data_IF_272247363981
#
_entry.id   IF_272247363981
#
_cell.length_a   1.000
_cell.length_b   1.000
_cell.length_c   1.000
_cell.angle_alpha   90.00
_cell.angle_beta   90.00
_cell.angle_gamma   90.00
#
_symmetry.space_group_name_H-M   'P 1'
#
loop_
_entity.id
_entity.type
_entity.pdbx_description
1 polymer ?
#
# COMPACT_ATOMS: atom_id res chain seq x y z
N UNK A 1 4.17 -14.42 -3.25
CA UNK A 1 3.45 -14.01 -2.65
C UNK A 1 1.96 -13.45 -3.30
N UNK A 2 1.22 -13.90 -2.90
CA UNK A 2 -0.82 -13.75 -3.40
C UNK A 2 -1.19 -12.57 -2.78
N UNK A 3 -2.01 -11.73 -3.79
CA UNK A 3 -3.02 -10.99 -3.19
C UNK A 3 -3.77 -10.98 -1.66
N UNK A 4 -3.95 -11.97 -1.39
CA UNK A 4 -4.38 -12.72 -0.14
C UNK A 4 -3.23 -12.71 0.73
N UNK A 5 -2.58 -13.70 0.80
CA UNK A 5 -1.59 -13.28 1.54
C UNK A 5 -1.13 -11.53 2.09
N UNK A 6 -1.07 -10.94 1.19
CA UNK A 6 -0.89 -9.19 1.19
C UNK A 6 -2.29 -8.63 2.65
N UNK A 7 -3.17 -9.17 2.01
CA UNK A 7 -4.29 -8.21 2.39
C UNK A 7 -4.64 -9.04 3.96
N UNK A 8 -4.58 -10.37 4.05
CA UNK A 8 -5.07 -11.23 4.86
C UNK A 8 -4.48 -10.78 6.21
N UNK A 9 -5.30 -10.06 7.29
CA UNK A 9 -4.96 -9.72 8.79
C UNK A 9 -3.41 -8.61 8.68
N UNK A 10 -3.27 -8.31 7.44
CA UNK A 10 -2.29 -7.32 7.76
C UNK A 10 -2.54 -5.76 7.70
N UNK A 11 -2.28 -4.87 8.10
CA UNK A 11 -2.14 -3.58 7.94
C UNK A 11 -1.43 -2.90 6.93
N UNK A 12 -1.85 -1.84 6.54
CA UNK A 12 -1.16 -0.78 5.25
C UNK A 12 -0.29 0.72 6.47
N UNK A 13 0.46 0.95 6.26
CA UNK A 13 1.18 2.35 6.75
C UNK A 13 1.08 3.07 6.08
N UNK A 14 0.96 4.60 5.92
CA UNK A 14 1.19 5.48 5.32
C UNK A 14 2.84 6.17 5.27
N UNK A 15 3.22 5.97 4.66
CA UNK A 15 4.47 6.09 3.96
C UNK A 15 5.50 7.49 3.97
N UNK A 16 4.46 7.86 2.68
CA UNK A 16 4.52 9.60 1.95
C UNK A 16 3.49 9.92 1.23
N UNK A 17 4.01 11.34 1.29
CA UNK A 17 3.03 11.95 -0.03
C UNK A 17 3.74 12.72 -0.98
N UNK A 18 3.73 12.18 -2.47
CA UNK A 18 4.62 13.12 -3.35
C UNK A 18 3.95 13.29 -4.45
N UNK A 19 3.82 13.90 -5.19
CA UNK A 19 3.43 14.86 -6.64
C UNK A 19 2.10 13.96 -6.73
N UNK A 20 1.13 14.16 -5.95
CA UNK A 20 -0.12 13.60 -5.92
C UNK A 20 -0.71 12.09 -6.11
N UNK A 21 0.69 11.08 -5.71
CA UNK A 21 0.40 10.22 -5.15
C UNK A 21 0.75 10.06 -3.55
N UNK A 22 0.36 9.19 -3.30
CA UNK A 22 0.36 8.79 -1.96
C UNK A 22 0.64 7.25 -2.07
N UNK A 23 2.01 7.24 -0.69
CA UNK A 23 3.08 5.39 -0.91
C UNK A 23 1.97 5.37 0.82
N UNK A 24 1.76 4.29 0.50
CA UNK A 24 1.50 3.19 1.44
C UNK A 24 2.59 1.94 1.60
N UNK A 25 3.06 1.45 2.73
CA UNK A 25 3.53 0.39 2.59
C UNK A 25 2.95 -1.11 3.40
N UNK A 26 3.26 -2.05 3.32
CA UNK A 26 3.01 -3.36 4.21
C UNK A 26 3.91 -4.17 4.35
N UNK A 27 3.78 -4.97 5.45
CA UNK A 27 4.69 -5.85 5.68
C UNK A 27 4.25 -7.23 5.96
N UNK A 28 4.89 -7.99 4.40
CA UNK A 28 4.56 -9.62 4.42
C UNK A 28 5.74 -10.05 4.65
N UNK A 29 5.92 -11.45 5.60
CA UNK A 29 6.90 -12.15 6.04
C UNK A 29 8.14 -11.28 6.17
N UNK A 30 8.08 -10.81 6.94
CA UNK A 30 9.34 -9.67 7.46
C UNK A 30 9.64 -8.61 6.66
N UNK A 31 9.29 -8.63 5.64
CA UNK A 31 9.74 -7.32 4.14
C UNK A 31 8.82 -6.29 4.05
N UNK A 32 9.24 -5.20 4.04
CA UNK A 32 8.21 -3.70 3.56
C UNK A 32 8.27 -3.56 2.35
N UNK A 33 7.20 -3.85 2.32
CA UNK A 33 6.84 -3.64 0.40
C UNK A 33 5.61 -1.68 0.48
N UNK A 34 5.91 -1.39 -0.51
CA UNK A 34 5.12 -0.39 -0.98
C UNK A 34 4.63 -0.07 -2.16
N UNK A 35 3.51 0.12 -2.48
CA UNK A 35 2.95 0.85 -3.69
C UNK A 35 1.90 2.42 -3.15
N UNK A 36 1.83 2.74 -4.63
CA UNK A 36 1.40 4.29 -4.74
C UNK A 36 -0.37 3.91 -4.96
N UNK A 37 -1.25 5.40 -4.01
CA UNK A 37 -2.49 5.13 -4.41
C UNK A 37 -2.63 7.03 -4.83
N UNK A 38 -3.18 7.04 -5.90
CA UNK A 38 -3.16 8.12 -6.33
C UNK A 38 -4.52 9.28 -5.78
N UNK A 39 -3.87 10.51 -5.31
CA UNK A 39 -4.73 11.24 -4.30
C UNK A 39 -6.10 11.73 -5.01
N UNK A 40 -6.38 11.28 -6.49
CA UNK A 40 -7.76 11.22 -7.02
C UNK A 40 -8.64 10.27 -6.93
N UNK A 41 -8.12 9.22 -6.36
CA UNK A 41 -8.94 7.98 -5.68
C UNK A 41 -9.73 8.01 -4.90
N UNK A 42 -9.03 9.06 -3.76
CA UNK A 42 -9.45 9.01 -2.46
C UNK A 42 -11.17 9.83 -1.63
N UNK A 43 -11.07 11.01 -2.80
CA UNK A 43 -12.30 12.30 -2.53
C UNK A 43 -11.73 12.85 -0.99
N UNK A 44 -12.73 12.70 -0.26
CA UNK A 44 -13.10 13.54 1.07
C UNK A 44 -12.62 12.65 2.31
N UNK A 45 -11.32 11.54 2.04
CA UNK A 45 -11.09 10.26 2.69
C UNK A 45 -9.71 10.83 3.95
N UNK A 46 -10.15 10.36 5.12
CA UNK A 46 -8.99 11.36 6.44
C UNK A 46 -7.43 9.82 5.36
N UNK A 47 -6.46 10.34 5.49
CA UNK A 47 -5.01 9.69 5.45
C UNK A 47 -4.72 9.39 7.01
N UNK A 48 -5.32 8.31 7.49
CA UNK A 48 -4.47 7.45 8.58
C UNK A 48 -3.26 7.01 8.45
N UNK A 49 -2.30 7.15 9.49
CA UNK A 49 -0.97 6.36 9.50
C UNK A 49 -1.34 4.50 9.42
N UNK A 50 -2.30 4.70 10.08
CA UNK A 50 -2.57 2.75 9.44
C UNK A 50 -3.70 2.60 9.47
N UNK A 51 -4.31 1.04 8.14
CA UNK A 51 -5.53 0.70 8.17
C UNK A 51 -5.33 -0.47 7.94
N UNK A 52 -6.71 -1.08 7.73
CA UNK A 52 -6.80 -3.05 7.08
C UNK A 52 -6.31 -2.89 5.68
N UNK A 53 -5.41 -3.54 5.52
CA UNK A 53 -4.82 -3.87 4.25
C UNK A 53 -5.79 -4.07 3.16
N UNK A 54 -6.42 -4.87 3.54
CA UNK A 54 -8.32 -5.52 3.04
C UNK A 54 -8.74 -3.96 2.51
N UNK A 55 -8.72 -3.22 2.71
CA UNK A 55 -9.49 -1.81 2.41
C UNK A 55 -8.57 -1.17 1.00
N UNK A 56 -6.92 -1.84 0.70
CA UNK A 56 -6.22 -1.35 -0.05
C UNK A 56 -5.96 -2.60 -0.75
N UNK A 57 -6.99 -3.28 -1.10
CA UNK A 57 -6.83 -4.62 -2.08
C UNK A 57 -6.73 -3.79 -3.78
N UNK A 58 -8.14 -3.20 -4.08
CA UNK A 58 -7.69 -2.67 -5.47
C UNK A 58 -6.29 -2.05 -5.89
N UNK A 59 -5.64 -1.07 -4.96
CA UNK A 59 -4.50 -0.73 -4.94
C UNK A 59 -3.28 -1.67 -5.02
N UNK A 60 -3.49 -2.50 -4.55
CA UNK A 60 -2.48 -3.69 -4.08
C UNK A 60 -2.45 -4.49 -5.47
N UNK A 61 -3.67 -5.09 -5.67
CA UNK A 61 -3.92 -5.45 -6.80
C UNK A 61 -2.86 -4.91 -8.21
N UNK A 62 -3.47 -3.57 -8.10
CA UNK A 62 -3.00 -2.41 -9.47
C UNK A 62 -1.15 -2.53 -9.23
N UNK A 63 -1.04 -2.48 -8.29
CA UNK A 63 0.34 -2.07 -8.36
C UNK A 63 1.43 -3.50 -8.33
N UNK A 64 0.77 -4.76 -8.12
CA UNK A 64 1.41 -5.90 -8.34
C UNK A 64 1.46 -6.08 -9.92
N UNK A 65 -0.17 -5.93 -10.54
CA UNK A 65 -0.31 -5.93 -12.16
C UNK A 65 1.19 -5.15 -13.04
N UNK A 66 0.84 -3.80 -12.26
CA UNK A 66 2.21 -3.05 -12.81
C UNK A 66 3.24 -2.72 -12.61
N UNK A 67 3.79 -3.61 -12.01
CA UNK A 67 5.03 -4.01 -11.14
C UNK A 67 5.73 -2.14 -10.25
N UNK A 68 4.66 -1.95 -9.50
CA UNK A 68 4.95 -0.72 -8.93
C UNK A 68 4.32 -1.00 -7.19
N UNK A 69 4.68 -2.58 -7.30
CA UNK A 69 4.37 -3.15 -5.75
C UNK A 69 6.12 -3.50 -5.03
N UNK A 70 6.67 -2.69 -4.29
CA UNK A 70 8.29 -1.87 -4.76
C UNK A 70 8.83 -2.51 -3.03
N UNK A 71 9.79 -3.28 -2.99
CA UNK A 71 10.95 -3.88 -1.83
C UNK A 71 11.24 -2.86 -1.36
N UNK A 72 10.73 -1.97 -0.13
CA UNK A 72 11.94 -0.93 1.15
C UNK A 72 12.74 -1.47 1.48
N UNK A 73 13.73 -1.13 0.71
CA UNK A 73 15.19 -1.32 1.34
C UNK A 73 15.36 -1.37 2.81
N UNK A 74 15.96 -1.66 3.89
CA UNK A 74 16.07 -1.10 5.18
C UNK A 74 17.35 -0.33 5.13
N UNK A 75 16.80 0.74 5.78
CA UNK A 75 17.81 1.76 5.84
C UNK A 75 18.85 1.44 6.98
#
# INVERSE_FOLDING_TARGET
MTLKEIVKDNRVYFNSYRKGVLYYRVAVDGKNYRFPVPIEDTGDATFLDSDKAMLFMRYIRKALKENTFELLAVS
#
